data_IF_477001444850
#
_entry.id   IF_477001444850
#
_cell.length_a   1.000
_cell.length_b   1.000
_cell.length_c   1.000
_cell.angle_alpha   90.00
_cell.angle_beta   90.00
_cell.angle_gamma   90.00
#
_symmetry.space_group_name_H-M   'P 1'
#
loop_
_entity.id
_entity.type
_entity.pdbx_description
1 polymer ?
#
# COMPACT_ATOMS: atom_id res chain seq x y z
N UNK A 1 -13.35 -8.48 -2.36
CA UNK A 1 -14.03 -9.32 -1.18
C UNK A 1 -13.48 -7.73 -0.16
N UNK A 2 -13.00 -7.29 -0.37
CA UNK A 2 -13.24 -6.17 0.34
C UNK A 2 -13.87 -4.93 0.46
N UNK A 3 -14.36 -4.53 -1.15
CA UNK A 3 -15.23 -3.75 -1.74
C UNK A 3 -16.42 -4.17 -1.32
N UNK A 4 -16.96 -5.39 -1.71
CA UNK A 4 -18.05 -5.81 -0.99
C UNK A 4 -18.36 -5.86 0.27
N UNK A 5 -17.38 -5.69 1.54
CA UNK A 5 -17.47 -6.03 2.48
C UNK A 5 -17.51 -4.22 3.35
N UNK A 6 -17.18 -3.50 2.52
CA UNK A 6 -16.66 -2.50 2.56
C UNK A 6 -17.62 -1.54 2.12
N UNK A 7 -18.86 -1.97 1.41
CA UNK A 7 -19.46 -1.20 0.79
C UNK A 7 -20.66 0.18 1.70
N UNK A 8 -20.77 -0.09 2.89
CA UNK A 8 -21.53 1.24 3.93
C UNK A 8 -20.32 1.88 4.34
N UNK A 9 -19.03 1.82 4.67
CA UNK A 9 -17.77 2.81 4.44
C UNK A 9 -18.02 3.30 3.46
N UNK A 10 -17.63 2.91 2.34
CA UNK A 10 -17.61 3.39 0.92
C UNK A 10 -18.20 4.93 0.14
N UNK A 11 -19.90 4.35 1.02
CA UNK A 11 -20.89 5.25 0.42
C UNK A 11 -20.56 6.51 1.42
N UNK A 12 -20.20 6.70 2.36
CA UNK A 12 -19.83 7.86 2.74
C UNK A 12 -18.08 8.44 2.54
N UNK A 13 -17.26 7.41 2.54
CA UNK A 13 -15.47 8.20 2.17
C UNK A 13 -15.94 8.25 1.00
N UNK A 14 -16.34 7.16 -0.10
CA UNK A 14 -16.10 7.51 -1.33
C UNK A 14 -17.02 6.88 -2.07
N UNK A 15 -18.06 7.95 -2.03
CA UNK A 15 -19.40 7.18 -3.01
C UNK A 15 -19.46 7.32 -4.39
N UNK A 16 -18.31 7.74 -5.09
CA UNK A 16 -18.25 7.79 -6.46
C UNK A 16 -17.25 6.44 -7.27
N UNK A 17 -17.22 5.45 -6.21
CA UNK A 17 -16.56 4.31 -6.13
C UNK A 17 -17.97 3.07 -6.97
N UNK A 18 -17.25 2.10 -8.09
CA UNK A 18 -18.07 1.35 -8.73
C UNK A 18 -19.22 1.11 -7.91
N UNK A 19 -19.34 0.44 -6.90
CA UNK A 19 -20.19 -0.36 -6.07
C UNK A 19 -20.98 0.82 -5.55
N UNK A 20 -20.63 1.12 -4.58
CA UNK A 20 -21.53 2.29 -4.07
C UNK A 20 -22.44 3.14 -4.74
N UNK A 21 -22.00 3.78 -5.94
CA UNK A 21 -22.63 4.23 -7.34
C UNK A 21 -23.46 3.76 -8.02
N UNK A 22 -23.48 2.40 -7.92
CA UNK A 22 -24.63 1.70 -8.64
C UNK A 22 -24.06 0.89 -9.74
N UNK A 23 -22.76 1.49 -10.11
CA UNK A 23 -22.34 1.22 -11.57
C UNK A 23 -22.37 -0.38 -11.62
N UNK A 24 -21.77 -1.07 -10.63
CA UNK A 24 -21.62 -2.59 -10.30
C UNK A 24 -22.24 -2.67 -8.92
N UNK A 25 -22.80 -4.18 -9.13
CA UNK A 25 -23.65 -4.62 -8.40
C UNK A 25 -22.90 -5.27 -7.41
N UNK A 26 -23.49 -5.26 -5.72
CA UNK A 26 -22.36 -5.74 -4.96
C UNK A 26 -21.87 -7.23 -4.98
N UNK A 27 -23.38 -8.07 -5.42
CA UNK A 27 -22.88 -9.35 -6.10
C UNK A 27 -22.15 -9.32 -6.89
N UNK A 28 -22.37 -9.25 -7.85
CA UNK A 28 -21.38 -9.63 -9.19
C UNK A 28 -19.85 -9.00 -9.11
N UNK A 29 -19.57 -8.35 -7.89
CA UNK A 29 -18.17 -7.97 -7.46
C UNK A 29 -17.85 -9.19 -6.90
N UNK A 30 -18.57 -9.53 -5.61
CA UNK A 30 -18.44 -10.71 -4.69
C UNK A 30 -17.93 -12.16 -5.67
N UNK A 31 -18.68 -12.58 -6.90
CA UNK A 31 -19.13 -13.85 -7.48
C UNK A 31 -17.67 -13.43 -8.01
N UNK A 32 -17.29 -12.29 -8.99
CA UNK A 32 -15.79 -12.22 -9.87
C UNK A 32 -14.99 -12.39 -8.72
N UNK A 33 -14.76 -11.69 -7.68
CA UNK A 33 -13.86 -12.13 -6.81
C UNK A 33 -13.20 -13.46 -6.73
N UNK A 34 -14.46 -14.39 -6.18
CA UNK A 34 -13.96 -16.08 -5.92
C UNK A 34 -13.46 -16.65 -6.98
N UNK A 35 -14.19 -15.91 -8.12
CA UNK A 35 -14.03 -16.55 -9.57
C UNK A 35 -12.39 -16.31 -9.57
N UNK A 36 -12.17 -15.07 -9.66
CA UNK A 36 -10.09 -14.71 -9.95
C UNK A 36 -9.64 -15.39 -8.56
N UNK A 37 -10.02 -15.72 -7.00
CA UNK A 37 -9.48 -16.40 -6.42
C UNK A 37 -9.12 -17.70 -6.83
N UNK A 38 -9.81 -18.80 -7.34
CA UNK A 38 -9.88 -19.56 -7.79
C UNK A 38 -8.84 -19.94 -8.96
N UNK A 39 -9.18 -18.99 -9.60
CA UNK A 39 -8.54 -18.89 -10.97
C UNK A 39 -6.93 -18.73 -10.85
N UNK A 40 -6.45 -17.47 -9.90
CA UNK A 40 -5.55 -17.33 -9.03
C UNK A 40 -4.38 -18.43 -8.49
N UNK A 41 -5.50 -19.54 -7.32
CA UNK A 41 -5.29 -20.44 -6.89
C UNK A 41 -4.40 -21.44 -7.68
N UNK A 42 -5.28 -21.83 -8.97
CA UNK A 42 -5.17 -22.94 -9.44
C UNK A 42 -3.38 -22.73 -10.59
N UNK A 43 -3.78 -21.64 -10.83
CA UNK A 43 -2.27 -21.02 -11.20
C UNK A 43 -0.76 -20.67 -10.30
N UNK A 44 -1.31 -20.19 -8.76
CA UNK A 44 -0.43 -20.81 -8.29
C UNK A 44 0.13 -21.94 -7.61
N UNK A 45 -0.57 -22.76 -8.22
CA UNK A 45 -0.44 -24.04 -7.89
C UNK A 45 0.25 -25.14 -8.78
N UNK A 46 0.98 -24.16 -9.87
CA UNK A 46 1.27 -24.41 -10.79
C UNK A 46 2.89 -24.13 -10.81
N UNK A 47 3.40 -23.45 -10.08
CA UNK A 47 4.94 -22.37 -9.62
C UNK A 47 5.16 -23.89 -8.37
N UNK A 48 6.75 -22.91 -8.18
CA UNK A 48 7.35 -23.92 -7.26
C UNK A 48 6.96 -23.61 -5.92
N UNK A 49 7.37 -24.68 -5.01
CA UNK A 49 6.98 -24.66 -3.04
C UNK A 49 6.79 -23.20 -2.65
N UNK A 50 7.91 -22.46 -2.94
CA UNK A 50 8.20 -21.45 -2.11
C UNK A 50 7.23 -20.15 -2.73
N UNK A 51 7.24 -20.23 -4.03
CA UNK A 51 5.52 -19.77 -4.54
C UNK A 51 4.24 -19.66 -3.44
N UNK A 52 3.91 -21.10 -3.98
CA UNK A 52 2.26 -21.48 -3.34
C UNK A 52 2.61 -21.38 -1.78
N UNK A 53 3.13 -21.27 -0.79
CA UNK A 53 3.50 -21.06 0.42
C UNK A 53 3.26 -19.69 0.48
N UNK A 54 3.90 -18.55 0.08
CA UNK A 54 4.09 -17.18 0.04
C UNK A 54 2.42 -16.59 -0.66
N UNK A 55 1.77 -17.16 -1.80
CA UNK A 55 0.79 -16.95 -2.01
C UNK A 55 -0.39 -17.36 -2.05
N UNK A 56 -0.62 -18.61 -1.82
CA UNK A 56 -1.57 -19.44 -1.15
C UNK A 56 -2.18 -19.37 0.23
N UNK A 57 -0.80 -19.95 0.91
CA UNK A 57 -0.67 -20.21 2.45
C UNK A 57 -0.41 -18.76 3.22
N UNK A 58 -0.28 -17.78 2.75
CA UNK A 58 0.50 -16.51 3.09
C UNK A 58 -0.61 -15.49 3.17
N UNK A 59 -0.44 -15.12 1.75
CA UNK A 59 -1.41 -13.96 1.11
C UNK A 59 -3.05 -14.29 1.06
N UNK A 60 -3.35 -14.61 0.46
CA UNK A 60 -4.69 -14.94 0.30
C UNK A 60 -5.19 -15.41 1.54
N UNK A 61 -5.19 -16.07 2.64
CA UNK A 61 -5.50 -15.83 3.92
C UNK A 61 -5.32 -14.55 4.67
N UNK A 62 -4.17 -13.65 4.73
CA UNK A 62 -3.50 -12.67 4.97
C UNK A 62 -4.88 -11.14 4.68
N UNK A 63 -4.95 -11.26 3.24
CA UNK A 63 -6.38 -10.47 2.35
C UNK A 63 -7.54 -10.77 2.62
N UNK A 64 -7.87 -12.07 3.30
CA UNK A 64 -9.40 -12.27 3.57
C UNK A 64 -9.52 -11.75 5.00
N UNK A 65 -8.31 -11.77 5.85
CA UNK A 65 -8.07 -11.96 7.47
C UNK A 65 -8.58 -10.32 7.49
N UNK A 66 -7.69 -9.56 6.61
CA UNK A 66 -7.38 -8.02 6.58
C UNK A 66 -8.91 -7.51 6.46
N UNK A 67 -10.14 -8.08 5.49
CA UNK A 67 -10.90 -7.04 5.36
C UNK A 67 -11.77 -7.96 6.32
N UNK A 68 -11.87 -8.44 7.20
CA UNK A 68 -12.87 -9.11 8.18
C UNK A 68 -12.54 -9.02 9.39
N UNK A 69 -10.88 -9.12 9.94
CA UNK A 69 -10.57 -8.61 11.14
C UNK A 69 -9.77 -7.15 11.19
N UNK A 70 -8.78 -7.05 10.65
CA UNK A 70 -7.37 -6.45 10.73
C UNK A 70 -7.98 -4.65 10.05
N UNK A 71 -9.28 -5.20 9.57
CA UNK A 71 -9.63 -3.21 9.33
C UNK A 71 -10.00 -2.45 10.25
N UNK A 72 -9.22 -1.14 10.59
CA UNK A 72 -10.10 -0.73 11.29
C UNK A 72 -9.49 -1.06 12.74
N UNK A 73 -8.30 -1.37 12.62
CA UNK A 73 -7.45 -1.93 13.83
C UNK A 73 -6.28 -0.54 14.00
N UNK A 74 -5.62 -0.19 14.90
CA UNK A 74 -4.86 0.71 14.84
C UNK A 74 -3.89 0.76 14.28
N UNK A 75 -3.08 0.73 13.10
CA UNK A 75 -2.01 0.38 12.97
C UNK A 75 -1.71 -0.86 11.86
N UNK A 76 -2.34 -2.02 12.68
CA UNK A 76 -1.90 -3.38 12.21
C UNK A 76 -3.06 -3.27 10.73
N UNK A 77 -3.91 -3.02 10.63
CA UNK A 77 -4.92 -2.93 8.94
C UNK A 77 -3.94 -2.14 7.98
N UNK A 78 -3.13 -1.19 8.63
CA UNK A 78 -2.07 -0.25 7.65
C UNK A 78 -1.20 -1.42 7.53
N UNK A 79 -0.50 -1.66 8.61
CA UNK A 79 0.50 -2.86 8.57
C UNK A 79 0.58 -3.98 7.55
N UNK A 80 -0.56 -4.56 7.68
CA UNK A 80 -1.55 -5.99 6.74
C UNK A 80 -1.35 -5.85 5.37
N UNK A 81 -2.24 -4.84 5.03
CA UNK A 81 -2.12 -3.83 3.64
C UNK A 81 -1.07 -4.11 3.22
N UNK A 82 0.18 -3.38 3.93
CA UNK A 82 1.22 -3.27 3.14
C UNK A 82 2.28 -4.34 3.72
N UNK A 83 1.97 -5.20 4.28
CA UNK A 83 2.99 -6.40 3.97
C UNK A 83 2.32 -7.19 2.94
N UNK A 84 1.37 -7.95 2.41
CA UNK A 84 0.40 -7.79 1.26
C UNK A 84 0.97 -7.62 0.05
N UNK A 85 1.15 -5.95 -0.31
CA UNK A 85 1.63 -5.92 -1.17
C UNK A 85 2.86 -6.05 -1.05
N UNK A 86 3.95 -5.82 -0.34
CA UNK A 86 5.76 -6.17 -0.30
C UNK A 86 6.23 -7.65 0.02
N UNK A 87 4.82 -8.81 -0.49
CA UNK A 87 5.34 -9.81 -0.27
C UNK A 87 4.51 -10.60 -1.99
N UNK A 88 3.85 -9.57 -2.66
CA UNK A 88 3.79 -10.16 -4.09
C UNK A 88 5.10 -9.64 -4.27
N UNK A 89 5.77 -9.24 -3.95
CA UNK A 89 7.93 -8.99 -5.07
C UNK A 89 8.40 -10.32 -4.43
N UNK A 90 8.23 -10.60 -3.62
CA UNK A 90 8.75 -12.15 -2.29
C UNK A 90 8.10 -13.22 -3.74
N UNK A 91 6.66 -12.87 -4.19
CA UNK A 91 5.75 -14.23 -4.58
C UNK A 91 6.28 -14.21 -5.66
N UNK A 92 6.64 -13.55 -6.61
CA UNK A 92 7.31 -12.83 -8.35
C UNK A 92 8.89 -13.54 -7.82
N UNK A 93 9.70 -13.10 -6.88
CA UNK A 93 10.78 -13.95 -6.71
C UNK A 93 11.21 -15.23 -6.60
N UNK A 94 10.27 -15.57 -5.73
CA UNK A 94 9.92 -17.49 -5.61
C UNK A 94 9.36 -17.77 -6.83
N UNK A 95 8.17 -17.16 -7.89
CA UNK A 95 8.00 -18.04 -8.98
C UNK A 95 9.00 -17.68 -10.10
N UNK A 96 9.76 -16.88 -10.33
CA UNK A 96 10.93 -16.63 -11.26
C UNK A 96 12.48 -17.31 -10.60
N UNK A 97 12.62 -17.93 -9.52
CA UNK A 97 13.91 -18.31 -9.13
C UNK A 97 14.58 -17.28 -9.23
N UNK A 98 14.17 -15.92 -8.73
CA UNK A 98 15.03 -14.49 -8.71
C UNK A 98 14.77 -14.00 -6.94
N UNK A 99 15.08 -14.52 -5.98
CA UNK A 99 14.37 -13.77 -4.76
C UNK A 99 15.07 -12.38 -4.52
N UNK A 100 16.38 -12.64 -4.64
CA UNK A 100 17.31 -11.70 -4.41
C UNK A 100 17.56 -10.34 -4.73
N UNK A 101 16.35 -10.26 -6.37
CA UNK A 101 16.45 -8.98 -7.02
C UNK A 101 15.17 -8.60 -6.03
N UNK A 102 14.06 -9.58 -5.94
CA UNK A 102 12.75 -8.98 -5.24
C UNK A 102 12.66 -8.51 -3.75
N UNK A 103 13.81 -8.56 -2.80
CA UNK A 103 14.08 -7.66 -1.39
C UNK A 103 13.87 -6.47 -1.69
N UNK A 104 14.51 -5.61 -2.65
CA UNK A 104 14.47 -4.12 -2.22
C UNK A 104 13.01 -4.01 -3.05
N UNK A 105 12.60 -4.15 -3.81
CA UNK A 105 11.07 -4.08 -4.42
C UNK A 105 10.22 -4.31 -3.45
N UNK A 106 10.02 -4.92 -2.74
CA UNK A 106 9.66 -5.73 -1.36
C UNK A 106 9.53 -4.81 -0.40
N UNK A 107 10.95 -4.37 0.24
CA UNK A 107 10.95 -3.34 1.45
C UNK A 107 10.37 -2.11 0.87
N UNK A 108 10.98 -1.33 -0.23
CA UNK A 108 9.64 -0.53 -1.28
C UNK A 108 8.58 -0.04 -0.95
N UNK A 109 8.05 -0.90 -1.70
CA UNK A 109 6.32 -1.32 -1.76
C UNK A 109 5.57 -1.05 -0.14
N UNK A 110 6.57 -2.15 0.67
CA UNK A 110 5.98 -2.18 2.19
C UNK A 110 5.66 -0.76 2.19
N UNK A 111 7.30 0.21 2.55
CA UNK A 111 6.93 1.58 3.33
C UNK A 111 6.44 2.54 2.86
N UNK A 112 6.52 2.58 1.49
CA UNK A 112 5.40 3.58 0.91
C UNK A 112 3.87 3.35 1.22
N UNK A 113 3.52 1.65 0.71
CA UNK A 113 2.31 1.57 1.16
C UNK A 113 2.06 2.03 2.48
N UNK A 114 2.76 1.58 3.64
CA UNK A 114 2.54 1.79 5.03
C UNK A 114 2.21 3.22 4.62
N UNK A 115 2.95 4.31 4.57
CA UNK A 115 2.81 5.32 4.83
C UNK A 115 1.52 5.61 4.16
N UNK A 116 1.36 5.71 2.50
CA UNK A 116 0.46 5.92 2.18
C UNK A 116 -1.84 5.31 2.91
N UNK A 117 -1.24 4.56 3.45
CA UNK A 117 -2.47 3.93 3.91
C UNK A 117 -2.65 4.71 4.83
N UNK A 118 -1.56 5.00 6.41
CA UNK A 118 -1.62 5.92 7.16
C UNK A 118 -2.39 7.48 7.11
N UNK A 119 -1.71 7.78 5.69
CA UNK A 119 -2.30 9.04 5.32
C UNK A 119 -3.82 9.16 4.95
N UNK A 120 -4.16 7.62 4.09
CA UNK A 120 -5.46 7.85 3.88
C UNK A 120 -6.36 7.65 5.02
N UNK A 121 -5.79 6.90 5.96
CA UNK A 121 -7.06 6.78 7.45
C UNK A 121 -7.01 8.49 7.73
N UNK A 122 -5.81 9.66 7.76
CA UNK A 122 -6.02 10.71 8.51
C UNK A 122 -7.49 11.51 7.64
N UNK A 123 -7.04 10.96 6.44
CA UNK A 123 -8.01 11.77 5.21
C UNK A 123 -9.40 11.19 5.13
N UNK A 124 -9.80 10.05 5.73
CA UNK A 124 -10.69 9.39 5.92
C UNK A 124 -11.66 9.09 7.66
N UNK A 125 -10.74 10.39 8.23
CA UNK A 125 -10.82 9.87 9.82
C UNK A 125 -12.12 10.56 10.08
N UNK A 126 -12.78 11.36 9.06
CA UNK A 126 -14.22 11.96 9.49
C UNK A 126 -15.45 10.31 9.31
N UNK A 127 -15.65 9.60 7.97
CA UNK A 127 -16.19 8.47 7.71
C UNK A 127 -15.88 7.49 9.02
N UNK A 128 -14.76 6.89 9.14
CA UNK A 128 -14.20 6.32 10.03
C UNK A 128 -14.88 6.18 11.89
N UNK A 129 -14.81 7.82 12.04
CA UNK A 129 -15.72 8.37 13.57
C UNK A 129 -17.00 7.76 13.26
N UNK A 130 -17.62 8.09 11.98
CA UNK A 130 -19.17 7.61 11.79
C UNK A 130 -19.55 6.68 12.34
N UNK A 131 -18.93 5.12 11.35
CA UNK A 131 -18.67 4.04 11.52
C UNK A 131 -18.42 3.26 13.01
N UNK A 132 -17.77 3.77 13.74
CA UNK A 132 -17.27 3.32 15.07
C UNK A 132 -15.87 2.85 14.67
N UNK A 133 -15.13 2.75 13.60
CA UNK A 133 -13.97 2.24 13.43
C UNK A 133 -12.84 2.58 14.38
N UNK A 134 -11.70 2.28 15.06
CA UNK A 134 -10.78 2.36 16.02
C UNK A 134 -9.46 2.82 14.80
N UNK A 135 -9.48 3.51 13.29
CA UNK A 135 -8.38 3.96 12.94
C UNK A 135 -6.91 4.67 13.48
N UNK A 136 -5.78 4.51 13.50
CA UNK A 136 -4.59 5.26 13.83
C UNK A 136 -4.70 6.34 14.29
N UNK A 137 -5.47 7.31 13.40
CA UNK A 137 -5.11 8.71 13.40
C UNK A 137 -6.52 9.28 14.57
N UNK A 138 -7.47 8.37 14.64
CA UNK A 138 -8.51 7.88 15.81
C UNK A 138 -8.03 8.04 17.07
N UNK A 139 -7.30 6.95 17.07
CA UNK A 139 -7.04 6.67 18.59
C UNK A 139 -5.68 7.39 18.96
N UNK A 140 -4.91 7.77 18.55
CA UNK A 140 -3.58 8.78 18.98
C UNK A 140 -3.89 10.43 18.52
N UNK A 141 -4.87 10.31 17.80
CA UNK A 141 -5.54 12.47 17.06
C UNK A 141 -3.81 12.02 16.00
N UNK A 142 -5.11 13.36 15.45
CA UNK A 142 -4.80 13.76 13.97
C UNK A 142 -3.27 14.46 13.88
N UNK A 143 -2.92 15.09 14.76
CA UNK A 143 -1.45 15.59 15.02
C UNK A 143 -0.37 14.43 15.36
N UNK A 144 -0.49 13.76 16.12
CA UNK A 144 0.10 12.42 16.25
C UNK A 144 0.18 11.63 15.01
N UNK A 145 -0.89 11.49 14.65
CA UNK A 145 -0.73 10.86 13.24
C UNK A 145 0.10 11.44 12.13
N UNK A 146 0.10 12.90 12.14
CA UNK A 146 0.82 13.42 11.00
C UNK A 146 2.14 13.78 11.44
N UNK A 147 2.74 13.55 12.48
CA UNK A 147 3.98 13.42 12.95
C UNK A 147 4.51 12.12 12.47
N UNK A 148 3.84 10.70 12.91
CA UNK A 148 3.93 9.91 12.68
C UNK A 148 4.67 9.68 10.64
N UNK A 149 3.45 9.97 10.07
CA UNK A 149 3.69 10.37 8.51
C UNK A 149 5.07 10.90 8.48
N UNK A 150 5.61 12.15 9.46
CA UNK A 150 6.94 12.44 8.48
C UNK A 150 7.95 12.03 9.20
N UNK A 151 7.77 11.43 10.22
CA UNK A 151 8.88 10.52 10.92
C UNK A 151 8.96 9.22 10.07
N UNK A 152 8.07 8.79 9.17
CA UNK A 152 8.03 7.29 8.00
C UNK A 152 8.73 8.22 6.76
N UNK A 153 8.11 9.35 6.71
CA UNK A 153 9.08 9.50 5.33
C UNK A 153 10.23 9.81 5.46
N UNK A 154 10.71 10.28 6.63
CA UNK A 154 12.08 10.65 6.70
C UNK A 154 13.18 9.41 6.45
N UNK A 155 12.70 8.35 6.93
CA UNK A 155 12.94 6.77 7.00
C UNK A 155 13.32 6.38 6.02
N UNK A 156 11.76 6.41 5.22
CA UNK A 156 12.38 5.72 3.31
C UNK A 156 13.28 6.68 2.68
N UNK A 157 12.88 7.97 3.13
CA UNK A 157 13.77 8.76 2.04
C UNK A 157 15.60 8.45 2.21
N UNK A 158 15.96 8.02 3.52
CA UNK A 158 17.15 7.76 4.03
C UNK A 158 17.17 5.72 3.25
N UNK A 159 16.18 5.41 3.47
CA UNK A 159 16.09 3.87 3.53
C UNK A 159 16.13 3.38 1.83
N UNK A 160 15.82 4.33 1.13
CA UNK A 160 15.69 4.28 -0.29
C UNK A 160 16.82 4.20 -1.33
N UNK A 161 17.78 5.43 -0.77
CA UNK A 161 18.74 5.49 -1.24
C UNK A 161 20.14 4.47 -0.72
N UNK A 162 19.56 3.67 0.03
CA UNK A 162 20.38 2.48 0.16
C UNK A 162 21.10 1.56 -0.71
N UNK A 163 19.69 1.37 -1.54
CA UNK A 163 20.42 0.24 -2.58
C UNK A 163 21.22 0.73 -4.09
N UNK A 164 20.95 2.44 -4.22
CA UNK A 164 22.16 3.10 -4.74
C UNK A 164 23.69 3.28 -4.78
N UNK A 165 23.61 3.10 -3.46
CA UNK A 165 25.12 3.86 -2.86
C UNK A 165 25.65 2.22 -2.55
N UNK A 166 24.73 1.10 -2.11
CA UNK A 166 25.65 -0.43 -2.20
C UNK A 166 25.46 -0.86 -3.59
N UNK A 167 25.80 -0.04 -4.92
CA UNK A 167 25.41 -0.79 -6.04
C UNK A 167 24.67 -1.19 -6.73
N UNK A 168 23.72 -1.57 -6.21
CA UNK A 168 22.21 -2.74 -6.41
C UNK A 168 22.09 -2.41 -7.95
N UNK A 169 21.33 -0.94 -7.99
CA UNK A 169 21.05 -0.26 -8.87
C UNK A 169 22.16 0.97 -10.04
N UNK A 170 21.57 1.36 -10.88
CA UNK A 170 22.76 2.17 -11.77
C UNK A 170 21.59 3.96 -11.39
N UNK A 171 22.44 4.48 -12.07
CA UNK A 171 21.99 6.03 -11.88
C UNK A 171 20.26 6.09 -12.42
N UNK A 172 20.21 5.58 -13.08
CA UNK A 172 18.49 5.91 -13.61
C UNK A 172 17.42 5.17 -12.56
N UNK A 173 18.25 4.17 -11.59
CA UNK A 173 17.26 4.24 -10.42
C UNK A 173 17.54 5.82 -9.29
N UNK A 174 18.37 6.00 -9.29
CA UNK A 174 18.39 7.46 -8.36
C UNK A 174 17.47 8.71 -9.08
N UNK A 175 17.91 9.09 -10.33
CA UNK A 175 17.38 9.38 -11.08
C UNK A 175 15.26 9.76 -10.67
N UNK A 176 14.95 8.22 -11.03
CA UNK A 176 13.76 8.33 -11.29
C UNK A 176 13.07 8.33 -9.19
N UNK A 177 14.06 7.95 -8.51
CA UNK A 177 14.12 7.80 -7.34
C UNK A 177 13.80 9.51 -6.35
N UNK A 178 14.67 10.24 -7.06
CA UNK A 178 14.33 11.52 -6.48
C UNK A 178 13.30 11.99 -7.22
N UNK A 179 13.20 12.27 -8.12
CA UNK A 179 12.15 12.93 -9.00
C UNK A 179 10.67 12.31 -8.76
N UNK A 180 10.15 10.98 -8.70
CA UNK A 180 8.99 10.63 -8.54
C UNK A 180 8.70 9.91 -6.55
N UNK A 181 9.74 9.91 -6.22
CA UNK A 181 9.56 8.98 -4.57
C UNK A 181 9.68 10.43 -3.87
N UNK A 182 11.44 10.79 -3.35
CA UNK A 182 12.11 11.85 -2.74
C UNK A 182 11.58 13.40 -2.41
N UNK A 183 11.32 14.01 -3.54
CA UNK A 183 10.75 15.29 -3.93
C UNK A 183 9.26 15.17 -3.45
N UNK A 184 8.64 14.00 -3.76
CA UNK A 184 6.96 13.87 -3.34
C UNK A 184 7.30 13.75 -1.55
N UNK A 185 8.14 12.97 -1.18
CA UNK A 185 7.92 12.59 0.29
C UNK A 185 8.35 14.04 0.93
N UNK A 186 9.50 14.67 0.67
CA UNK A 186 9.63 17.01 0.92
C UNK A 186 9.03 16.77 1.18
N UNK A 187 7.73 16.81 0.07
CA UNK A 187 6.61 18.33 -0.21
C UNK A 187 5.65 17.88 0.70
N UNK A 188 5.63 16.05 1.01
CA UNK A 188 4.50 15.68 2.48
C UNK A 188 4.84 15.89 3.50
N UNK A 189 6.47 16.05 3.94
CA UNK A 189 6.74 16.55 4.84
C UNK A 189 6.41 17.67 5.08
N UNK A 190 6.76 18.67 4.29
CA UNK A 190 6.48 20.12 4.02
C UNK A 190 4.98 20.55 4.42
N UNK A 191 4.33 19.63 3.63
CA UNK A 191 2.70 20.15 3.92
C UNK A 191 2.55 19.84 5.01
N UNK A 192 2.40 18.90 5.91
CA UNK A 192 2.19 17.64 7.01
C UNK A 192 2.82 19.03 8.48
N UNK A 193 3.90 19.31 8.26
CA UNK A 193 4.68 19.95 9.25
C UNK A 193 3.79 21.35 9.42
N UNK A 194 3.86 21.99 8.23
CA UNK A 194 2.93 22.92 8.37
C UNK A 194 1.56 23.27 8.60
N UNK A 195 0.41 22.28 7.84
CA UNK A 195 -0.62 22.13 8.11
C UNK A 195 -0.95 20.98 8.05
N UNK A 196 -0.98 20.30 9.38
CA UNK A 196 -1.40 19.24 9.43
C UNK A 196 -3.11 19.21 10.01
N UNK A 197 -3.63 19.04 8.35
CA UNK A 197 -5.15 19.10 8.61
C UNK A 197 -5.69 17.67 7.59
N UNK A 198 -6.74 17.00 7.68
CA UNK A 198 -7.59 16.58 6.79
C UNK A 198 -7.13 17.10 5.30
N UNK A 199 -7.61 17.88 5.05
CA UNK A 199 -7.39 18.16 3.12
C UNK A 199 -5.92 18.33 2.82
N UNK A 200 -5.05 18.33 3.79
CA UNK A 200 -3.67 18.34 3.37
C UNK A 200 -3.77 16.77 3.27
N UNK A 201 -3.88 15.87 4.13
CA UNK A 201 -3.87 14.23 3.91
C UNK A 201 -4.40 13.64 2.57
N UNK A 202 -5.52 14.20 2.47
CA UNK A 202 -6.24 14.13 0.72
C UNK A 202 -5.35 14.21 -0.22
N UNK A 203 -4.71 15.32 0.17
CA UNK A 203 -3.41 15.77 -1.04
C UNK A 203 -1.86 14.70 -1.18
N UNK A 204 -1.60 14.38 -0.05
CA UNK A 204 -0.45 13.86 0.19
C UNK A 204 -0.90 12.27 -0.33
N UNK A 205 -1.92 11.72 -0.10
CA UNK A 205 -2.59 10.58 -0.36
C UNK A 205 -2.66 10.66 -2.18
N UNK A 206 -2.96 11.50 -2.73
CA UNK A 206 -2.99 11.28 -4.73
C UNK A 206 -1.64 11.66 -4.86
N UNK A 207 -0.39 12.53 -4.47
CA UNK A 207 0.54 12.58 -4.32
C UNK A 207 1.39 10.80 -4.16
N UNK A 208 1.47 10.34 -3.20
CA UNK A 208 2.10 9.12 -3.22
C UNK A 208 1.21 7.92 -4.03
N UNK A 209 0.25 8.18 -4.85
CA UNK A 209 -0.04 7.27 -5.21
C UNK A 209 0.44 7.17 -6.64
N UNK A 210 0.85 8.44 -7.08
CA UNK A 210 1.28 8.39 -7.64
C UNK A 210 3.20 8.16 -8.01
N UNK A 211 3.62 9.37 -6.67
CA UNK A 211 4.89 8.01 -6.57
C UNK A 211 5.68 6.80 -6.54
N UNK A 212 4.20 5.85 -5.85
CA UNK A 212 4.30 4.48 -6.22
C UNK A 212 4.81 3.79 -7.42
N UNK A 213 3.71 4.58 -8.45
CA UNK A 213 4.25 4.26 -10.48
C UNK A 213 5.43 4.36 -10.28
N UNK A 214 6.09 6.14 -10.31
CA UNK A 214 7.66 6.36 -10.44
C UNK A 214 8.47 5.31 -9.77
N UNK A 215 7.81 5.21 -8.29
CA UNK A 215 8.95 4.09 -7.98
C UNK A 215 9.24 2.65 -8.36
N UNK A 216 8.35 1.95 -9.33
CA UNK A 216 8.51 0.74 -10.17
C UNK A 216 9.08 1.44 -11.06
N UNK A 217 8.99 2.01 -11.74
CA UNK A 217 10.10 2.78 -13.12
C UNK A 217 11.42 2.74 -12.46
N UNK A 218 11.76 3.20 -11.36
CA UNK A 218 13.24 3.64 -10.55
C UNK A 218 13.77 2.38 -10.49
N UNK A 219 13.10 1.00 -10.03
CA UNK A 219 13.30 -0.72 -9.88
C UNK A 219 13.39 -0.78 -11.38
N UNK A 220 12.84 -0.46 -12.30
CA UNK A 220 12.89 -1.18 -13.82
C UNK A 220 13.90 -0.45 -14.22
N UNK A 221 13.84 0.72 -14.80
CA UNK A 221 15.21 1.50 -15.22
C UNK A 221 16.56 1.36 -14.07
N UNK A 222 16.25 0.95 -13.03
CA UNK A 222 17.82 1.37 -12.21
C UNK A 222 18.48 -0.38 -12.76
N UNK A 223 17.53 -1.37 -12.73
CA UNK A 223 18.62 -2.27 -13.29
C UNK A 223 18.92 -2.91 -14.52
N UNK A 224 19.09 -2.08 -15.32
CA UNK A 224 19.93 -2.07 -16.60
C UNK A 224 21.54 -0.96 -16.18
N UNK A 225 22.26 -1.94 -16.02
CA UNK A 225 23.69 -0.87 -15.23
C UNK A 225 24.08 -0.97 -16.66
#
# INVERSE_FOLDING_TARGET
INDYIDFKIDQINRPNRPIPSGRVQRKSALIISILLFLIGSFFCFKLGKNAIIIGFFVSLPLIVLYSIVFKGLPLIGNVVTSLILGLSFIFCGFAFDNISHMIVPSLLAFGLTLLREIIKDISDIDGDKLLGLRTLPIYIGLQAACNLVILFSIVIFFCSLIPFFKGLYGIWYLIFLIIGVEIPLMFIVFLLWRKPKITSASRCEKILKFSTLVGLFAIYGGSFK
#
